data_IF_024883039383
#
_entry.id   IF_024883039383
#
_cell.length_a   1.000
_cell.length_b   1.000
_cell.length_c   1.000
_cell.angle_alpha   90.00
_cell.angle_beta   90.00
_cell.angle_gamma   90.00
#
_symmetry.space_group_name_H-M   'P 1'
#
loop_
_entity.id
_entity.type
_entity.pdbx_description
1 polymer ?
#
# COMPACT_ATOMS: atom_id res chain seq x y z
N UNK A 1 44.54 -27.79 22.09
CA UNK A 1 43.97 -28.52 20.75
C UNK A 1 42.25 -28.20 20.63
N UNK A 2 42.12 -27.34 20.22
CA UNK A 2 40.52 -27.09 20.00
C UNK A 2 39.83 -27.02 18.87
N UNK A 3 38.67 -26.93 18.41
CA UNK A 3 38.12 -27.06 16.74
C UNK A 3 38.72 -27.34 16.35
N UNK A 4 37.73 -28.44 15.71
CA UNK A 4 37.27 -28.78 14.42
C UNK A 4 35.68 -29.27 14.47
N UNK A 5 35.66 -30.13 15.33
CA UNK A 5 33.93 -30.69 16.13
C UNK A 5 33.15 -29.08 16.23
N UNK A 6 33.60 -27.95 16.72
CA UNK A 6 32.66 -27.19 16.93
C UNK A 6 32.89 -26.53 15.70
N UNK A 7 33.52 -25.92 14.47
CA UNK A 7 33.60 -25.26 13.96
C UNK A 7 32.95 -25.89 12.46
N UNK A 8 32.42 -27.15 12.29
CA UNK A 8 31.45 -27.70 11.22
C UNK A 8 30.44 -27.97 11.88
N UNK A 9 29.94 -27.43 13.13
CA UNK A 9 28.32 -27.20 13.45
C UNK A 9 28.07 -26.23 13.71
N UNK A 10 28.83 -24.95 13.81
CA UNK A 10 28.70 -23.75 14.01
C UNK A 10 28.55 -23.29 12.36
N UNK A 11 29.28 -23.51 11.24
CA UNK A 11 28.77 -23.54 10.34
C UNK A 11 27.78 -23.81 9.56
N UNK A 12 27.16 -25.26 10.02
CA UNK A 12 25.36 -25.38 9.74
C UNK A 12 24.61 -25.39 10.02
N UNK A 13 24.93 -24.32 11.38
CA UNK A 13 23.58 -24.18 12.23
C UNK A 13 23.21 -22.59 11.81
N UNK A 14 24.10 -22.19 11.44
CA UNK A 14 24.37 -20.83 10.65
C UNK A 14 23.90 -20.72 9.26
N UNK A 15 23.81 -21.50 8.74
CA UNK A 15 23.66 -21.86 6.98
C UNK A 15 22.11 -21.99 7.66
N UNK A 16 21.55 -22.88 8.38
CA UNK A 16 20.35 -23.04 8.50
C UNK A 16 19.11 -22.21 9.06
N UNK A 17 19.73 -21.63 10.01
CA UNK A 17 19.52 -19.56 10.24
C UNK A 17 19.26 -18.62 9.50
N UNK A 18 19.96 -19.03 8.57
CA UNK A 18 19.92 -17.75 7.27
C UNK A 18 18.51 -18.41 5.97
N UNK A 19 18.89 -20.17 6.29
CA UNK A 19 17.87 -19.96 5.09
C UNK A 19 16.55 -20.04 5.81
N UNK A 20 16.01 -20.48 7.13
CA UNK A 20 14.70 -20.19 7.76
C UNK A 20 14.43 -18.93 7.91
N UNK A 21 15.31 -17.32 7.32
CA UNK A 21 15.10 -16.27 7.71
C UNK A 21 15.11 -15.81 6.55
N UNK A 22 15.17 -16.36 5.65
CA UNK A 22 15.02 -15.89 3.83
C UNK A 22 13.57 -16.28 3.79
N UNK A 23 13.08 -17.48 4.26
CA UNK A 23 12.09 -18.48 3.90
C UNK A 23 11.15 -17.51 5.00
N UNK A 24 11.25 -17.17 6.33
CA UNK A 24 10.30 -16.04 7.00
C UNK A 24 9.96 -14.73 6.08
N UNK A 25 11.38 -14.51 5.95
CA UNK A 25 11.45 -12.77 5.20
C UNK A 25 10.23 -12.94 3.93
N UNK A 26 10.71 -13.79 2.98
CA UNK A 26 10.16 -14.17 1.73
C UNK A 26 8.79 -14.22 1.77
N UNK A 27 8.11 -14.58 2.55
CA UNK A 27 6.49 -14.74 2.63
C UNK A 27 5.95 -13.68 3.71
N UNK A 28 6.38 -12.85 3.97
CA UNK A 28 6.13 -11.78 4.92
C UNK A 28 5.96 -10.42 3.86
N UNK A 29 6.96 -10.93 2.83
CA UNK A 29 6.83 -9.34 1.36
C UNK A 29 5.25 -9.75 0.84
N UNK A 30 5.28 -10.77 0.38
CA UNK A 30 4.11 -11.27 -0.04
C UNK A 30 2.61 -11.01 0.44
N UNK A 31 2.50 -11.50 1.88
CA UNK A 31 1.54 -10.74 2.60
C UNK A 31 0.95 -9.54 3.18
N UNK A 32 2.05 -8.08 2.58
CA UNK A 32 2.36 -6.94 2.69
C UNK A 32 0.89 -6.30 2.43
N UNK A 33 1.43 -6.50 0.93
CA UNK A 33 -0.11 -5.97 -0.06
C UNK A 33 -1.68 -5.89 -0.01
N UNK A 34 -1.61 -7.61 0.71
CA UNK A 34 -3.00 -7.88 1.01
C UNK A 34 -3.29 -7.27 2.33
N UNK A 35 -2.34 -6.89 3.27
CA UNK A 35 -2.20 -6.12 5.05
C UNK A 35 -3.00 -5.09 4.98
N UNK A 36 -2.31 -4.82 3.70
CA UNK A 36 -2.26 -2.79 2.88
C UNK A 36 -3.03 -2.48 2.05
N UNK A 37 -4.45 -2.89 2.60
CA UNK A 37 -5.19 -1.51 2.05
C UNK A 37 -6.27 -1.98 0.84
N UNK A 38 -7.23 -2.49 1.32
CA UNK A 38 -8.72 -1.35 0.54
C UNK A 38 -8.53 -0.66 -0.13
N UNK A 39 -7.73 -0.59 -1.47
CA UNK A 39 -7.80 1.15 -2.41
C UNK A 39 -9.26 1.16 -1.83
N UNK A 40 -9.89 2.42 -1.82
CA UNK A 40 -11.39 3.00 -1.35
C UNK A 40 -10.54 3.35 -2.88
N UNK A 41 -11.57 2.90 -4.12
CA UNK A 41 -11.74 3.38 -5.58
C UNK A 41 -12.82 4.55 -5.22
N UNK A 42 -12.34 6.25 -5.43
CA UNK A 42 -12.96 7.43 -5.30
C UNK A 42 -13.67 7.91 -7.12
N UNK A 43 -14.99 7.83 -6.51
CA UNK A 43 -15.29 7.54 -7.88
C UNK A 43 -16.09 9.50 -8.40
N UNK A 44 -15.27 10.13 -9.40
CA UNK A 44 -15.24 11.52 -9.54
C UNK A 44 -16.74 11.59 -10.20
N UNK A 45 -17.72 12.91 -9.72
CA UNK A 45 -19.11 13.14 -10.43
C UNK A 45 -19.17 14.43 -10.61
N UNK A 46 -19.13 15.12 -11.67
CA UNK A 46 -19.55 16.44 -12.06
C UNK A 46 -21.00 16.69 -11.41
N UNK A 47 -20.45 18.21 -10.87
CA UNK A 47 -21.77 19.13 -9.94
C UNK A 47 -22.14 19.72 -10.95
N UNK A 48 -23.38 20.22 -12.08
CA UNK A 48 -23.80 21.39 -13.03
C UNK A 48 -23.99 22.14 -12.58
N UNK A 49 -24.70 22.64 -11.17
CA UNK A 49 -25.50 23.42 -10.63
C UNK A 49 -24.46 24.76 -10.42
N UNK A 50 -23.01 23.95 -10.10
CA UNK A 50 -21.84 24.79 -9.85
C UNK A 50 -21.09 25.34 -11.13
N UNK A 51 -21.35 26.61 -11.47
CA UNK A 51 -20.88 26.95 -12.80
C UNK A 51 -19.82 27.79 -12.86
N UNK A 52 -19.24 28.11 -12.12
CA UNK A 52 -17.69 28.75 -11.74
C UNK A 52 -16.45 28.28 -10.65
N UNK A 53 -15.49 28.51 -11.19
CA UNK A 53 -14.59 28.00 -10.28
C UNK A 53 -14.60 28.70 -9.26
N UNK A 54 -14.95 29.69 -8.66
CA UNK A 54 -15.15 30.16 -7.30
C UNK A 54 -16.23 29.77 -6.72
N UNK A 55 -17.61 29.83 -7.24
CA UNK A 55 -18.46 28.33 -6.26
C UNK A 55 -17.58 27.31 -6.28
N UNK A 56 -17.41 26.36 -6.78
CA UNK A 56 -16.98 25.29 -6.98
C UNK A 56 -15.76 25.12 -5.67
N UNK A 57 -14.50 25.97 -5.61
CA UNK A 57 -13.58 26.00 -4.50
C UNK A 57 -14.44 26.10 -3.10
N UNK A 58 -15.37 27.20 -3.16
CA UNK A 58 -15.41 28.13 -2.09
C UNK A 58 -16.31 26.22 -0.92
N UNK A 59 -16.69 25.63 -1.93
CA UNK A 59 -17.45 24.42 -1.46
C UNK A 59 -16.32 23.32 -0.80
N UNK A 60 -15.24 23.07 -1.37
CA UNK A 60 -14.02 22.78 -0.90
C UNK A 60 -13.81 21.49 -2.10
N UNK A 61 -14.83 21.56 -3.39
CA UNK A 61 -14.40 20.70 -4.49
C UNK A 61 -12.97 21.01 -5.59
N UNK A 62 -13.24 20.42 -6.37
CA UNK A 62 -12.08 20.78 -7.69
C UNK A 62 -12.48 20.93 -8.50
N UNK A 63 -12.56 22.13 -9.11
CA UNK A 63 -12.43 22.65 -10.50
C UNK A 63 -11.32 22.16 -11.56
N UNK A 64 -11.60 21.57 -12.89
CA UNK A 64 -11.01 21.10 -13.97
C UNK A 64 -11.82 21.36 -14.82
N UNK A 65 -11.39 21.19 -16.13
CA UNK A 65 -11.87 21.43 -17.41
C UNK A 65 -13.54 21.60 -17.28
N UNK A 66 -13.70 23.37 -16.90
CA UNK A 66 -14.92 23.91 -16.74
C UNK A 66 -15.63 23.40 -16.02
N UNK A 67 -15.70 22.36 -15.07
CA UNK A 67 -16.40 21.56 -14.35
C UNK A 67 -16.29 21.53 -13.10
N UNK A 68 -16.79 20.92 -11.78
CA UNK A 68 -16.71 21.11 -10.76
C UNK A 68 -16.76 19.44 -10.22
N UNK A 69 -15.94 19.15 -9.62
CA UNK A 69 -15.52 17.45 -9.48
C UNK A 69 -15.89 17.75 -8.03
N UNK A 70 -16.39 16.17 -7.98
CA UNK A 70 -16.86 16.17 -5.93
C UNK A 70 -16.43 14.67 -6.41
N UNK A 71 -15.58 13.99 -5.59
CA UNK A 71 -14.96 13.04 -5.41
C UNK A 71 -15.51 12.03 -3.85
N UNK A 72 -16.37 12.31 -3.66
CA UNK A 72 -17.16 12.14 -2.04
C UNK A 72 -17.45 10.52 -3.04
N UNK A 73 -18.01 10.57 -3.92
CA UNK A 73 -19.17 9.45 -4.25
C UNK A 73 -17.83 7.90 -4.31
N UNK A 74 -19.09 6.85 -3.88
CA UNK A 74 -18.38 5.31 -3.51
C UNK A 74 -19.83 4.57 -4.48
N UNK A 75 -19.03 4.41 -5.90
CA UNK A 75 -19.30 3.82 -6.73
C UNK A 75 -20.79 2.70 -6.51
N UNK A 76 -20.69 2.26 -5.00
CA UNK A 76 -21.65 1.34 -5.17
C UNK A 76 -22.56 1.55 -3.87
N UNK A 77 -22.91 3.24 -3.66
CA UNK A 77 -24.22 3.82 -3.59
C UNK A 77 -24.39 5.25 -3.96
#
# INVERSE_FOLDING_TARGET
>A
MKSQSSQVAVTKASLLAILLSALVGGWLCELLPWLMGAQQSVFSTGIPWLKTEADCVQTGRTWQDETCWDAEHDPTF
#
